data_IF_778618323742
#
_entry.id   IF_778618323742
#
_cell.length_a   1.000
_cell.length_b   1.000
_cell.length_c   1.000
_cell.angle_alpha   90.00
_cell.angle_beta   90.00
_cell.angle_gamma   90.00
#
_symmetry.space_group_name_H-M   'P 1'
#
loop_
_entity.id
_entity.type
_entity.pdbx_description
1 polymer ?
#
# COMPACT_ATOMS: atom_id res chain seq x y z
N UNK A 1 2.20 22.99 14.20
CA UNK A 1 1.81 23.50 16.04
C UNK A 1 0.31 22.43 16.06
N UNK A 2 1.08 21.27 16.91
CA UNK A 2 0.07 20.58 17.28
C UNK A 2 -1.07 21.15 18.49
N UNK A 3 -2.56 21.59 17.74
CA UNK A 3 -3.35 21.50 18.47
C UNK A 3 -4.84 21.28 18.07
N UNK A 4 -5.60 21.23 19.36
CA UNK A 4 -6.98 20.21 19.38
C UNK A 4 -7.64 20.88 18.54
N UNK A 5 -8.32 20.62 17.94
CA UNK A 5 -9.29 21.00 16.64
C UNK A 5 -10.68 20.85 16.75
N UNK A 6 -11.58 21.33 15.80
CA UNK A 6 -12.87 21.42 16.52
C UNK A 6 -13.18 19.67 16.21
N UNK A 7 -14.42 19.24 16.98
CA UNK A 7 -14.54 17.78 17.25
C UNK A 7 -15.44 17.38 16.13
N UNK A 8 -16.49 18.19 15.57
CA UNK A 8 -16.89 18.35 13.87
C UNK A 8 -16.33 18.09 13.22
N UNK A 9 -15.45 18.72 12.72
CA UNK A 9 -14.73 18.43 11.54
C UNK A 9 -13.49 17.47 12.04
N UNK A 10 -12.81 16.80 13.39
CA UNK A 10 -12.20 16.04 13.64
C UNK A 10 -12.83 14.62 12.74
N UNK A 11 -14.19 14.28 12.97
CA UNK A 11 -15.02 13.50 12.70
C UNK A 11 -15.43 13.32 11.00
N UNK A 12 -15.47 14.24 10.47
CA UNK A 12 -15.81 14.93 8.99
C UNK A 12 -14.37 14.25 8.36
N UNK A 13 -13.50 14.58 9.04
CA UNK A 13 -11.53 14.21 8.61
C UNK A 13 -11.61 12.55 8.70
N UNK A 14 -11.91 12.31 9.82
CA UNK A 14 -12.06 10.51 10.27
C UNK A 14 -12.78 9.54 9.34
N UNK A 15 -13.76 10.23 8.38
CA UNK A 15 -14.08 8.94 7.65
C UNK A 15 -13.44 9.01 6.52
N UNK A 16 -12.46 9.76 6.38
CA UNK A 16 -11.37 9.35 5.15
C UNK A 16 -10.02 8.78 6.07
N UNK A 17 -9.81 7.46 6.04
CA UNK A 17 -8.48 6.72 6.52
C UNK A 17 -7.11 8.08 6.20
N UNK A 18 -6.59 8.78 7.40
CA UNK A 18 -5.31 8.99 7.62
C UNK A 18 -5.48 10.94 7.25
N UNK A 19 -7.22 11.35 7.16
CA UNK A 19 -7.45 12.65 7.19
C UNK A 19 -7.36 13.14 8.67
N UNK A 20 -8.26 12.14 9.69
CA UNK A 20 -8.22 12.86 10.79
C UNK A 20 -6.98 12.90 11.92
N UNK A 21 -6.18 12.27 11.29
CA UNK A 21 -4.57 12.53 12.22
C UNK A 21 -3.68 13.40 11.34
N UNK A 22 -3.83 13.78 10.29
CA UNK A 22 -3.61 15.12 9.57
C UNK A 22 -4.09 16.46 10.08
N UNK A 23 -5.64 16.39 10.24
CA UNK A 23 -5.95 17.60 10.32
C UNK A 23 -6.28 18.11 12.19
N UNK A 24 -5.27 16.75 12.21
CA UNK A 24 -4.89 17.08 14.28
C UNK A 24 -3.16 17.43 14.32
N UNK A 25 -2.71 17.48 13.30
CA UNK A 25 -1.44 17.56 12.67
C UNK A 25 -0.29 16.65 12.92
N UNK A 26 -0.41 15.32 12.49
CA UNK A 26 0.17 13.92 12.95
C UNK A 26 -0.01 13.70 11.09
N UNK A 27 1.29 14.38 10.64
CA UNK A 27 1.10 14.30 9.50
C UNK A 27 1.74 13.30 8.72
N UNK A 28 2.74 12.42 9.57
CA UNK A 28 3.06 10.96 9.41
C UNK A 28 2.28 9.85 9.32
N UNK A 29 1.62 10.21 10.83
CA UNK A 29 0.89 8.73 11.05
C UNK A 29 -0.96 9.27 9.90
N UNK A 30 -1.36 10.24 9.32
CA UNK A 30 -2.07 10.48 8.74
C UNK A 30 -1.97 9.54 6.87
N UNK A 31 -0.60 10.12 6.40
CA UNK A 31 0.14 9.74 5.19
C UNK A 31 0.15 8.10 5.53
N UNK A 32 0.88 8.08 6.29
CA UNK A 32 0.59 6.24 6.41
C UNK A 32 -0.44 5.39 6.39
N UNK A 33 -1.47 5.97 7.03
CA UNK A 33 -2.69 5.05 6.86
C UNK A 33 -3.37 5.58 5.60
N UNK A 34 -3.26 6.40 5.33
CA UNK A 34 -3.97 6.93 3.61
C UNK A 34 -2.89 5.99 2.56
N UNK A 35 -2.00 6.24 3.15
CA UNK A 35 -0.94 5.08 1.67
C UNK A 35 -0.96 3.49 1.52
N UNK A 36 -1.51 3.39 3.56
CA UNK A 36 -2.17 1.39 3.53
C UNK A 36 -3.27 1.44 3.18
N UNK A 37 -4.31 2.14 3.25
CA UNK A 37 -5.74 1.97 2.76
C UNK A 37 -5.95 2.00 1.47
N UNK A 38 -5.42 2.80 0.58
CA UNK A 38 -5.41 3.42 -1.13
C UNK A 38 -4.41 2.24 -1.73
N UNK A 39 -3.44 1.92 -0.94
CA UNK A 39 -2.59 1.72 -1.57
C UNK A 39 -2.73 -0.22 -2.02
N UNK A 40 -3.23 -0.76 -0.45
CA UNK A 40 -3.75 -1.99 -0.88
C UNK A 40 -5.62 -2.33 -1.87
N UNK A 41 -6.08 -1.30 -1.36
CA UNK A 41 -7.07 -0.75 -3.00
C UNK A 41 -6.81 -1.11 -4.33
N UNK A 42 -5.82 0.14 -4.65
CA UNK A 42 -4.77 -0.47 -5.73
C UNK A 42 -4.15 -1.58 -6.03
N UNK A 43 -3.46 -1.84 -5.20
CA UNK A 43 -2.60 -3.04 -5.56
C UNK A 43 -3.79 -3.98 -5.74
N UNK A 44 -4.62 -5.05 -4.95
CA UNK A 44 -5.88 -5.17 -4.71
C UNK A 44 -6.72 -5.08 -6.67
N UNK A 45 -6.65 -4.04 -6.61
CA UNK A 45 -7.26 -3.52 -8.07
C UNK A 45 -6.81 -4.34 -9.63
N UNK A 46 -5.58 -3.82 -9.30
CA UNK A 46 -4.61 -4.24 -10.25
C UNK A 46 -4.35 -5.63 -10.80
N UNK A 47 -3.75 -6.16 -8.98
CA UNK A 47 -3.43 -7.97 -9.44
C UNK A 47 -4.87 -8.74 -9.33
N UNK A 48 -6.01 -8.24 -9.28
CA UNK A 48 -7.29 -8.97 -8.96
C UNK A 48 -7.50 -9.98 -8.54
N UNK A 49 -6.32 -9.51 -6.68
CA UNK A 49 -6.99 -9.82 -5.62
C UNK A 49 -7.87 -9.35 -4.67
N UNK A 50 -9.32 -9.62 -5.01
CA UNK A 50 -10.34 -8.46 -4.51
C UNK A 50 -10.50 -9.12 -3.01
N UNK A 51 -9.82 -10.35 -2.63
CA UNK A 51 -9.83 -10.71 -1.42
C UNK A 51 -8.66 -9.93 -0.78
N UNK A 52 -8.05 -8.70 -0.90
CA UNK A 52 -7.24 -7.90 0.11
C UNK A 52 -8.14 -6.82 0.38
N UNK A 53 -9.15 -6.07 -0.36
CA UNK A 53 -10.28 -5.62 0.15
C UNK A 53 -11.04 -5.53 0.98
N UNK A 54 -11.04 -6.94 1.82
CA UNK A 54 -12.06 -7.29 3.14
C UNK A 54 -10.72 -6.82 3.88
N UNK A 55 -9.45 -6.22 3.81
CA UNK A 55 -8.23 -5.67 4.89
C UNK A 55 -9.21 -4.39 5.24
N UNK A 56 -9.47 -3.73 3.79
CA UNK A 56 -9.54 -2.43 3.80
C UNK A 56 -10.30 -1.54 5.16
N UNK A 57 -11.50 -2.20 5.25
CA UNK A 57 -12.33 -2.01 6.59
C UNK A 57 -11.99 -2.21 7.62
N UNK A 58 -11.20 -2.67 7.69
CA UNK A 58 -9.89 -2.94 9.31
C UNK A 58 -9.31 -1.66 9.29
N UNK A 59 -8.80 -1.66 8.29
CA UNK A 59 -7.40 0.16 8.17
C UNK A 59 -8.79 0.95 8.60
N UNK A 60 -9.89 0.63 7.76
CA UNK A 60 -10.60 2.16 8.04
C UNK A 60 -11.19 2.35 9.10
N UNK A 61 -11.64 1.56 10.01
CA UNK A 61 -11.67 1.09 11.60
C UNK A 61 -10.71 2.00 12.39
N UNK A 62 -9.50 0.82 11.92
CA UNK A 62 -8.39 1.60 12.74
C UNK A 62 -7.86 2.58 12.47
N UNK A 63 -7.85 3.46 11.46
CA UNK A 63 -7.77 4.95 11.75
C UNK A 63 -9.08 5.68 11.83
N UNK A 64 -9.98 5.47 12.12
CA UNK A 64 -11.49 6.03 12.38
C UNK A 64 -11.38 6.37 13.95
N UNK A 65 -10.87 4.74 14.53
CA UNK A 65 -10.85 4.80 16.44
C UNK A 65 -9.65 5.57 16.82
N UNK A 66 -8.31 5.56 15.91
CA UNK A 66 -7.33 6.44 16.15
C UNK A 66 -7.04 7.53 16.41
N UNK A 67 -7.55 8.23 15.69
CA UNK A 67 -8.48 9.59 15.15
C UNK A 67 -8.78 10.24 16.39
N UNK A 68 -9.92 9.68 16.81
CA UNK A 68 -11.13 9.87 18.20
C UNK A 68 -9.98 9.80 19.35
N UNK A 69 -9.50 8.37 19.09
CA UNK A 69 -8.57 8.16 20.58
C UNK A 69 -7.55 9.67 21.05
N UNK A 70 -7.18 9.98 19.55
CA UNK A 70 -5.81 10.72 19.84
C UNK A 70 -6.57 12.16 20.41
N UNK A 71 -7.77 12.69 19.69
CA UNK A 71 -8.56 13.46 20.11
C UNK A 71 -9.48 14.02 21.80
N UNK A 72 -9.35 13.05 21.53
CA UNK A 72 -9.94 12.22 23.13
C UNK A 72 -9.24 12.32 24.42
N UNK A 73 -7.48 12.61 24.44
CA UNK A 73 -6.62 12.44 25.21
C UNK A 73 -6.16 13.54 25.57
N UNK A 74 -6.02 14.02 27.15
CA UNK A 74 -5.68 15.03 27.59
C UNK A 74 -4.16 15.98 26.70
N UNK A 75 -4.09 17.34 27.06
CA UNK A 75 -3.42 18.44 25.72
C UNK A 75 -1.91 17.42 26.31
N UNK A 76 -1.81 17.71 27.25
CA UNK A 76 -0.21 16.77 28.17
C UNK A 76 -0.02 15.40 26.90
N UNK A 77 -0.78 14.74 27.17
CA UNK A 77 -0.63 13.60 26.46
C UNK A 77 -0.60 13.11 24.40
N UNK A 78 -1.35 14.44 24.41
CA UNK A 78 -1.24 14.79 22.94
C UNK A 78 -0.04 15.29 22.35
N UNK A 79 0.59 16.71 22.94
CA UNK A 79 1.81 17.26 23.29
C UNK A 79 2.96 16.27 22.57
N UNK A 80 2.61 15.02 23.86
CA UNK A 80 3.74 13.64 23.75
C UNK A 80 3.77 13.06 22.28
N UNK A 81 2.53 12.83 21.99
CA UNK A 81 2.55 11.91 20.87
C UNK A 81 3.69 12.54 19.58
N UNK A 82 4.38 12.03 19.18
CA UNK A 82 5.13 11.89 17.87
C UNK A 82 4.85 11.46 17.03
N UNK A 83 5.13 12.51 15.41
CA UNK A 83 4.62 12.15 14.21
C UNK A 83 5.55 10.87 13.62
N UNK A 84 5.35 9.90 13.51
CA UNK A 84 5.77 9.12 13.25
C UNK A 84 5.78 8.42 12.02
N UNK A 85 5.78 7.81 11.06
CA UNK A 85 5.26 6.68 10.16
C UNK A 85 4.80 5.66 11.54
N UNK A 86 4.01 5.03 10.38
CA UNK A 86 3.15 3.80 11.96
C UNK A 86 3.59 2.44 11.24
N UNK A 87 3.57 2.28 10.08
CA UNK A 87 3.85 0.81 9.34
C UNK A 87 5.52 0.94 8.63
N UNK A 88 6.12 1.85 8.49
CA UNK A 88 7.34 2.27 8.10
C UNK A 88 8.09 2.45 8.90
N UNK A 89 8.47 2.28 10.06
CA UNK A 89 9.34 2.98 11.31
C UNK A 89 10.82 2.22 10.69
N UNK A 90 11.44 2.76 10.45
CA UNK A 90 13.05 2.69 10.18
C UNK A 90 13.59 3.26 8.49
N UNK A 91 11.87 3.33 7.54
CA UNK A 91 12.37 3.82 6.59
C UNK A 91 12.20 5.36 6.54
N UNK A 92 13.74 6.45 6.44
CA UNK A 92 13.03 7.58 6.84
C UNK A 92 13.31 8.41 5.11
N UNK A 93 11.65 8.59 5.22
CA UNK A 93 10.97 9.24 3.84
C UNK A 93 11.05 10.82 4.18
N UNK A 94 11.48 11.84 4.61
CA UNK A 94 11.99 12.80 4.91
C UNK A 94 13.17 13.06 3.90
N UNK A 95 13.39 12.29 3.90
CA UNK A 95 14.70 12.37 2.13
C UNK A 95 14.24 11.28 1.36
N UNK A 96 12.57 11.77 0.61
CA UNK A 96 12.58 11.08 -0.57
C UNK A 96 13.32 10.38 -1.35
N UNK A 97 14.52 12.09 -1.37
CA UNK A 97 15.33 11.42 -2.92
C UNK A 97 16.06 10.65 -2.56
N UNK A 98 16.51 10.72 -1.25
CA UNK A 98 17.56 9.27 -1.11
C UNK A 98 17.29 8.19 -1.57
N UNK A 99 15.73 7.88 -0.99
CA UNK A 99 14.97 6.86 -1.04
C UNK A 99 15.02 6.67 -2.36
N UNK A 100 14.45 7.26 -3.14
CA UNK A 100 14.17 7.17 -4.86
C UNK A 100 15.48 6.78 -4.97
N UNK A 101 17.02 7.83 -5.47
CA UNK A 101 17.93 7.21 -5.82
C UNK A 101 18.64 6.07 -5.41
N UNK A 102 18.51 5.98 -4.03
CA UNK A 102 18.89 4.36 -3.50
C UNK A 102 18.48 3.25 -3.72
N UNK A 103 16.86 2.97 -4.42
CA UNK A 103 16.03 2.35 -4.83
C UNK A 103 15.72 2.14 -6.04
N UNK A 104 16.14 3.34 -6.80
CA UNK A 104 15.84 3.48 -8.24
C UNK A 104 15.85 2.48 -9.57
N UNK A 105 16.36 2.10 -9.23
CA UNK A 105 16.32 0.66 -10.66
C UNK A 105 15.55 -0.39 -9.68
N UNK A 106 14.80 -0.54 -8.98
CA UNK A 106 13.86 -1.64 -8.71
C UNK A 106 12.67 -0.82 -9.27
N UNK A 107 12.49 1.12 -8.47
CA UNK A 107 11.23 1.25 -8.31
C UNK A 107 11.32 1.23 -10.41
N UNK A 108 12.17 1.72 -10.83
CA UNK A 108 11.86 2.28 -12.69
C UNK A 108 12.16 0.63 -13.28
N UNK A 109 12.29 -0.16 -12.89
CA UNK A 109 12.18 -2.12 -13.21
C UNK A 109 10.44 -2.40 -12.54
N UNK A 110 10.16 -2.28 -11.82
CA UNK A 110 8.39 -2.56 -11.49
C UNK A 110 7.91 -1.28 -12.29
N UNK A 111 7.95 -0.13 -12.69
CA UNK A 111 7.52 1.01 -13.20
C UNK A 111 7.55 0.30 -14.98
N UNK A 112 8.04 -0.02 -15.36
CA UNK A 112 8.53 -0.39 -16.45
C UNK A 112 7.65 -1.24 -16.49
N UNK A 113 7.89 -2.61 -15.72
CA UNK A 113 7.32 -3.66 -16.04
C UNK A 113 5.30 -3.53 -15.71
N UNK A 114 5.06 -2.60 -14.85
CA UNK A 114 3.61 -2.42 -14.78
C UNK A 114 3.33 -1.70 -16.44
N UNK A 115 4.17 -0.95 -16.93
CA UNK A 115 3.83 0.08 -18.04
C UNK A 115 3.62 -1.31 -18.88
N UNK A 116 4.27 -2.13 -19.62
CA UNK A 116 4.42 -3.31 -20.33
C UNK A 116 2.90 -4.06 -20.17
N UNK A 117 2.71 -4.49 -18.78
CA UNK A 117 1.62 -5.29 -18.62
C UNK A 117 0.17 -4.65 -19.03
N UNK A 118 0.12 -3.24 -19.23
CA UNK A 118 -0.92 -2.15 -18.91
C UNK A 118 -1.30 -2.42 -20.43
N UNK A 119 -0.01 -1.38 -21.40
CA UNK A 119 -0.09 -1.58 -22.58
C UNK A 119 -0.56 -2.96 -23.51
N UNK A 120 0.21 -4.18 -22.88
CA UNK A 120 0.09 -5.37 -23.37
C UNK A 120 -1.79 -5.74 -23.76
N UNK A 121 -2.18 -5.27 -22.38
CA UNK A 121 -3.54 -5.73 -22.76
C UNK A 121 -4.22 -4.92 -23.02
N UNK A 122 -3.97 -3.21 -23.61
CA UNK A 122 -4.70 -2.83 -24.16
C UNK A 122 -4.42 -3.45 -25.71
N UNK A 123 -3.27 -3.09 -26.16
CA UNK A 123 -2.66 -4.14 -27.43
C UNK A 123 -3.94 -5.32 -27.77
N UNK A 124 -3.78 -6.84 -26.80
CA UNK A 124 -4.39 -7.70 -26.64
C UNK A 124 -6.34 -7.66 -27.05
N UNK A 125 -6.63 -5.96 -26.30
CA UNK A 125 -8.24 -6.05 -26.29
C UNK A 125 -8.58 -5.46 -27.84
N UNK A 126 -7.28 -4.96 -28.11
CA UNK A 126 -7.69 -4.10 -30.08
C UNK A 126 -7.61 -4.85 -30.87
N UNK A 127 -6.63 -6.18 -30.31
CA UNK A 127 -6.69 -7.45 -31.26
C UNK A 127 -7.94 -8.66 -31.57
N UNK A 128 -8.30 -8.19 -30.21
CA UNK A 128 -9.63 -9.23 -30.30
C UNK A 128 -10.10 -9.85 -31.13
N UNK A 129 -11.23 -8.78 -31.61
CA UNK A 129 -12.14 -8.84 -32.74
C UNK A 129 -11.62 -9.34 -33.56
N UNK A 130 -9.96 -9.15 -34.12
CA UNK A 130 -9.92 -9.89 -35.55
C UNK A 130 -9.19 -11.26 -35.55
N UNK A 131 -9.36 -11.84 -34.12
CA UNK A 131 -8.71 -12.99 -34.09
C UNK A 131 -9.77 -14.17 -33.22
N UNK A 132 -10.47 -15.07 -33.55
CA UNK A 132 -11.48 -16.17 -33.21
C UNK A 132 -11.17 -17.28 -33.31
N UNK A 133 -9.96 -17.84 -32.66
CA UNK A 133 -9.04 -18.89 -32.60
C UNK A 133 -9.60 -19.30 -30.90
N UNK A 134 -9.15 -20.77 -30.86
CA UNK A 134 -8.88 -20.95 -29.55
C UNK A 134 -8.06 -20.75 -28.72
N UNK A 135 -7.16 -20.81 -29.39
CA UNK A 135 -4.90 -20.53 -29.55
C UNK A 135 -5.16 -18.71 -28.94
N UNK A 136 -6.12 -18.10 -29.53
CA UNK A 136 -6.19 -16.73 -29.44
C UNK A 136 -6.72 -16.41 -28.06
N UNK A 137 -7.84 -17.33 -27.71
CA UNK A 137 -8.50 -16.77 -26.58
C UNK A 137 -7.99 -17.53 -25.16
N UNK A 138 -7.05 -18.37 -25.55
CA UNK A 138 -5.97 -18.84 -24.35
C UNK A 138 -4.63 -17.74 -24.30
N UNK A 139 -4.34 -17.23 -25.11
CA UNK A 139 -3.67 -15.94 -24.92
C UNK A 139 -3.83 -14.38 -24.50
N UNK A 140 -5.04 -14.14 -25.06
CA UNK A 140 -5.76 -13.25 -24.45
C UNK A 140 -5.96 -13.51 -23.04
N UNK A 141 -6.23 -14.43 -22.09
CA UNK A 141 -6.99 -15.10 -21.01
C UNK A 141 -5.58 -14.93 -19.97
N UNK A 142 -4.81 -15.67 -20.85
CA UNK A 142 -3.35 -15.44 -20.00
C UNK A 142 -3.18 -14.01 -19.78
N UNK A 143 -2.82 -13.09 -21.10
CA UNK A 143 -2.59 -11.74 -21.18
C UNK A 143 -3.38 -10.90 -19.48
N UNK A 144 -5.00 -11.12 -19.86
CA UNK A 144 -5.59 -10.29 -19.18
C UNK A 144 -5.10 -10.53 -17.56
N UNK A 145 -4.93 -11.40 -17.38
CA UNK A 145 -4.55 -12.25 -16.14
C UNK A 145 -2.99 -12.17 -15.67
N UNK A 146 -2.32 -11.55 -16.50
CA UNK A 146 -1.05 -11.29 -16.06
C UNK A 146 -0.35 -10.99 -14.75
N UNK A 147 -1.08 -9.80 -14.30
CA UNK A 147 -0.78 -9.37 -12.76
C UNK A 147 -0.80 -10.29 -11.72
N UNK A 148 -2.15 -11.35 -12.15
CA UNK A 148 -2.58 -12.16 -10.85
C UNK A 148 -1.72 -13.41 -11.03
N UNK A 149 -1.24 -13.36 -12.37
CA UNK A 149 -0.24 -14.55 -12.38
C UNK A 149 0.97 -14.26 -11.93
N UNK A 150 1.91 -12.74 -12.36
CA UNK A 150 2.85 -12.76 -11.46
C UNK A 150 2.82 -12.46 -10.10
N UNK A 151 1.88 -12.46 -10.09
CA UNK A 151 1.86 -12.13 -7.86
C UNK A 151 1.46 -13.15 -7.29
N UNK A 152 0.82 -14.74 -8.32
CA UNK A 152 0.76 -15.79 -7.73
C UNK A 152 1.78 -16.66 -7.32
N UNK A 153 2.86 -16.55 -8.65
CA UNK A 153 4.18 -17.25 -8.74
C UNK A 153 4.85 -16.36 -7.62
N UNK A 154 5.04 -15.20 -7.62
CA UNK A 154 5.57 -14.57 -6.44
C UNK A 154 5.08 -15.11 -5.48
N UNK A 155 4.02 -14.85 -4.68
CA UNK A 155 3.62 -15.54 -3.44
C UNK A 155 4.30 -17.01 -2.99
N UNK A 156 4.21 -18.21 -4.04
CA UNK A 156 4.41 -19.25 -4.35
C UNK A 156 5.77 -19.07 -3.74
N UNK A 157 6.49 -18.43 -4.67
CA UNK A 157 7.79 -18.02 -4.34
C UNK A 157 8.36 -18.11 -2.64
N UNK A 158 7.58 -16.89 -2.40
CA UNK A 158 8.11 -16.54 -1.03
C UNK A 158 7.68 -17.63 -0.07
N UNK A 159 6.58 -17.94 -0.16
CA UNK A 159 5.96 -19.46 0.76
C UNK A 159 7.16 -20.48 0.74
N UNK A 160 7.59 -20.73 -0.65
CA UNK A 160 8.76 -21.44 -0.91
C UNK A 160 10.38 -21.43 0.02
N UNK A 161 10.03 -19.64 -0.26
CA UNK A 161 11.87 -19.52 0.57
C UNK A 161 11.17 -19.63 2.13
N UNK A 162 10.33 -19.33 2.92
CA UNK A 162 9.86 -19.75 4.06
C UNK A 162 10.41 -20.67 4.69
N UNK A 163 9.82 -21.90 3.64
CA UNK A 163 9.88 -23.09 4.07
C UNK A 163 11.38 -23.65 3.79
N UNK A 164 12.33 -23.18 3.08
CA UNK A 164 13.99 -23.25 2.77
C UNK A 164 14.42 -22.79 4.26
N UNK A 165 13.99 -22.30 5.31
CA UNK A 165 14.47 -21.29 5.96
C UNK A 165 15.26 -20.08 5.71
N UNK A 166 15.45 -19.92 4.08
CA UNK A 166 16.29 -18.79 4.06
C UNK A 166 16.14 -17.47 3.94
N UNK A 167 15.20 -17.38 5.21
CA UNK A 167 15.39 -15.79 5.84
C UNK A 167 16.40 -15.46 6.39
N UNK A 168 16.88 -13.77 5.78
CA UNK A 168 17.97 -13.18 6.56
C UNK A 168 17.59 -13.18 7.99
N UNK A 169 18.18 -13.81 8.69
CA UNK A 169 18.32 -14.10 10.24
C UNK A 169 18.61 -12.84 11.08
N UNK A 170 17.14 -11.95 11.63
CA UNK A 170 17.84 -10.66 12.16
C UNK A 170 19.10 -10.88 13.33
N UNK A 171 19.97 -10.33 12.70
CA UNK A 171 21.43 -9.52 13.32
C UNK A 171 20.40 -9.98 14.55
N UNK A 172 21.39 -11.12 15.50
CA UNK A 172 21.30 -10.49 16.80
C UNK A 172 22.27 -9.68 17.38
N UNK A 173 21.38 -8.12 17.65
CA UNK A 173 22.66 -7.47 18.36
C UNK A 173 23.37 -7.99 19.86
N UNK A 174 24.65 -8.97 19.76
CA UNK A 174 24.91 -9.13 20.77
C UNK A 174 25.71 -8.12 21.65
N UNK A 175 24.89 -7.88 23.00
CA UNK A 175 26.24 -7.15 23.98
C UNK A 175 27.03 -7.14 24.04
#
# INVERSE_FOLDING_TARGET
>A
MKNKKSGFLTFCCSLVPGAGEMYLGLYKQGISLMLLFFGIGAFAAWSGLEVLLAIAPVIWFFSFFHTHNLRNMSEEEFLRQEDRYLFFQGTDFSNADEFFTKNRKIIAAILILLGICMVSQIIMNLLDPFFNSLYWSFVWRLNRNAPRVIVAVAVIFAGVQILKGNLPKEKEITE
#
